data_IF_617905500072
#
_entry.id   IF_617905500072
#
_cell.length_a   1.000
_cell.length_b   1.000
_cell.length_c   1.000
_cell.angle_alpha   90.00
_cell.angle_beta   90.00
_cell.angle_gamma   90.00
#
_symmetry.space_group_name_H-M   'P 1'
#
loop_
_entity.id
_entity.type
_entity.pdbx_description
1 polymer ?
#
# COMPACT_ATOMS: atom_id res chain seq x y z
N UNK A 1 8.33 25.24 8.04
CA UNK A 1 7.94 23.92 7.64
C UNK A 1 6.95 23.30 8.36
N UNK A 2 6.12 22.91 7.55
CA UNK A 2 4.81 21.87 8.05
C UNK A 2 4.86 20.96 9.19
N UNK A 3 4.05 21.47 9.81
CA UNK A 3 4.29 20.61 11.52
C UNK A 3 4.16 18.68 11.11
N UNK A 4 3.93 17.85 12.11
CA UNK A 4 3.97 16.23 11.43
C UNK A 4 2.40 16.13 11.61
N UNK A 5 2.02 17.21 12.33
CA UNK A 5 0.52 17.04 12.39
C UNK A 5 -0.31 17.51 11.09
N UNK A 6 0.13 18.42 10.44
CA UNK A 6 -0.48 18.99 9.06
C UNK A 6 -0.05 18.02 7.67
N UNK A 7 0.69 16.99 7.68
CA UNK A 7 0.96 16.12 6.71
C UNK A 7 0.41 14.65 7.39
N UNK A 8 0.06 13.99 8.20
CA UNK A 8 -0.25 13.06 8.84
C UNK A 8 -1.99 12.81 8.11
N UNK A 9 -1.80 11.70 7.31
CA UNK A 9 -3.33 11.00 6.67
C UNK A 9 -3.97 10.19 7.29
N UNK A 10 -5.12 10.38 7.04
CA UNK A 10 -5.48 9.09 7.38
C UNK A 10 -6.37 8.02 6.32
N UNK A 11 -5.92 7.06 6.05
CA UNK A 11 -6.51 6.31 4.83
C UNK A 11 -8.21 6.40 5.25
N UNK A 12 -9.05 6.07 4.29
CA UNK A 12 -10.36 5.82 3.94
C UNK A 12 -10.62 4.33 3.96
N UNK A 13 -9.41 3.64 3.73
CA UNK A 13 -9.76 2.10 4.27
C UNK A 13 -10.70 1.74 5.48
N UNK A 14 -9.91 2.81 6.65
CA UNK A 14 -10.73 2.67 8.18
C UNK A 14 -12.15 2.93 7.69
N UNK A 15 -13.09 3.72 7.20
CA UNK A 15 -14.58 4.11 7.04
C UNK A 15 -15.10 4.05 5.96
N UNK A 16 -14.64 3.79 4.76
CA UNK A 16 -15.25 3.89 3.77
C UNK A 16 -16.70 2.70 3.30
N UNK A 17 -16.20 1.67 4.22
CA UNK A 17 -17.22 0.16 4.46
C UNK A 17 -18.28 0.35 4.79
N UNK A 18 -18.44 1.36 5.57
CA UNK A 18 -19.75 1.95 6.84
C UNK A 18 -20.31 2.83 6.14
N UNK A 19 -20.08 4.00 5.31
CA UNK A 19 -20.59 5.22 4.74
C UNK A 19 -21.12 4.82 3.84
N UNK A 20 -22.33 5.48 3.44
CA UNK A 20 -23.39 5.50 2.30
C UNK A 20 -23.23 6.84 1.26
N UNK A 21 -22.59 8.31 2.53
CA UNK A 21 -22.50 9.72 2.43
C UNK A 21 -20.92 9.97 2.13
N UNK A 22 -20.46 9.81 0.84
CA UNK A 22 -18.91 10.57 1.25
C UNK A 22 -18.89 12.24 1.80
N UNK A 23 -19.70 12.78 1.95
CA UNK A 23 -19.03 14.01 2.67
C UNK A 23 -19.41 13.77 4.66
N UNK A 24 -20.08 13.25 4.92
CA UNK A 24 -20.02 12.81 6.21
C UNK A 24 -18.87 11.25 6.27
N UNK A 25 -18.64 10.52 5.99
CA UNK A 25 -17.54 10.08 6.13
C UNK A 25 -15.73 10.87 5.93
N UNK A 26 -16.29 11.96 5.18
CA UNK A 26 -14.91 13.04 5.18
C UNK A 26 -14.64 13.81 6.76
N UNK A 27 -16.10 13.70 7.03
CA UNK A 27 -16.70 14.91 8.28
C UNK A 27 -16.19 14.11 9.86
N UNK A 28 -16.48 12.71 9.53
CA UNK A 28 -15.65 11.51 10.58
C UNK A 28 -14.39 11.89 10.61
N UNK A 29 -13.90 11.92 9.77
CA UNK A 29 -12.11 11.75 9.72
C UNK A 29 -11.47 13.28 10.07
N UNK A 30 -12.46 14.19 9.39
CA UNK A 30 -11.76 15.03 9.66
C UNK A 30 -12.00 15.83 11.53
N UNK A 31 -13.39 15.31 11.73
CA UNK A 31 -13.77 15.27 13.31
C UNK A 31 -12.09 14.99 14.29
N UNK A 32 -11.32 13.78 13.78
CA UNK A 32 -10.60 13.09 14.43
C UNK A 32 -9.45 13.94 14.36
N UNK A 33 -9.26 15.00 13.84
CA UNK A 33 -8.24 15.78 13.61
C UNK A 33 -7.34 15.73 12.59
N UNK A 34 -7.84 14.82 11.71
CA UNK A 34 -6.98 14.58 10.52
C UNK A 34 -7.16 15.79 9.46
N UNK A 35 -6.71 16.74 9.00
CA UNK A 35 -6.37 18.01 8.15
C UNK A 35 -6.25 17.40 6.57
N UNK A 36 -5.65 15.82 6.49
CA UNK A 36 -5.44 15.25 4.97
C UNK A 36 -5.59 13.69 5.59
N UNK A 37 -6.01 13.34 4.46
CA UNK A 37 -7.29 12.44 4.08
C UNK A 37 -6.34 11.62 2.70
N UNK A 38 -5.94 10.13 3.15
CA UNK A 38 -6.11 9.49 1.66
C UNK A 38 -7.37 8.61 1.01
N UNK A 39 -7.59 8.67 -0.25
CA UNK A 39 -8.38 7.73 -0.85
C UNK A 39 -8.12 6.41 -0.97
N UNK A 40 -8.78 5.67 -0.32
CA UNK A 40 -8.46 4.49 -0.20
C UNK A 40 -9.36 3.36 -2.11
N UNK A 41 -8.51 2.16 -1.79
CA UNK A 41 -8.99 1.22 -3.03
C UNK A 41 -10.28 0.45 -2.73
N UNK A 42 -11.26 1.20 -1.83
CA UNK A 42 -12.31 0.70 -0.92
C UNK A 42 -13.52 1.94 -0.90
N UNK A 43 -12.99 3.09 -1.92
CA UNK A 43 -13.78 4.27 -2.10
C UNK A 43 -15.07 3.94 -3.32
N UNK A 44 -16.60 3.67 -2.68
CA UNK A 44 -17.60 3.65 -4.39
C UNK A 44 -17.40 4.57 -4.67
N UNK A 45 -17.95 4.32 -5.92
CA UNK A 45 -18.41 5.87 -7.25
C UNK A 45 -19.42 6.34 -6.38
N UNK A 46 -20.71 6.02 -5.45
CA UNK A 46 -21.68 6.72 -4.34
C UNK A 46 -21.24 7.71 -3.93
N UNK A 47 -19.98 7.56 -3.26
CA UNK A 47 -19.14 8.27 -2.05
C UNK A 47 -18.73 9.57 -2.84
N UNK A 48 -18.36 9.46 -3.88
CA UNK A 48 -17.72 10.57 -4.97
C UNK A 48 -18.18 11.82 -4.84
N UNK A 49 -19.22 11.73 -5.02
CA UNK A 49 -19.51 13.34 -4.74
C UNK A 49 -19.85 14.07 -3.30
N UNK A 50 -19.99 13.49 -2.46
CA UNK A 50 -20.08 14.22 -0.86
C UNK A 50 -18.46 14.37 -0.83
N UNK A 51 -17.63 13.66 -1.38
CA UNK A 51 -16.02 13.42 -1.34
C UNK A 51 -15.36 15.04 -2.04
N UNK A 52 -16.36 14.81 -3.38
CA UNK A 52 -15.89 16.62 -3.55
C UNK A 52 -16.04 17.67 -3.22
N UNK A 53 -17.66 17.47 -2.92
CA UNK A 53 -18.11 18.62 -1.39
C UNK A 53 -16.87 19.21 -0.80
N UNK A 54 -16.81 17.61 0.28
CA UNK A 54 -16.02 18.17 1.08
C UNK A 54 -14.75 18.88 1.09
N UNK A 55 -13.58 18.38 -0.26
CA UNK A 55 -13.10 19.14 -0.75
C UNK A 55 -12.58 20.43 -1.33
N UNK A 56 -13.88 20.62 -2.29
CA UNK A 56 -14.26 22.48 -2.60
C UNK A 56 -14.70 23.21 -1.11
N UNK A 57 -15.52 22.45 -0.08
CA UNK A 57 -15.51 23.35 1.01
C UNK A 57 -13.66 23.60 2.14
N UNK A 58 -13.25 22.74 1.76
CA UNK A 58 -11.66 22.70 2.22
C UNK A 58 -11.89 22.43 3.68
N UNK A 59 -12.63 20.98 3.79
CA UNK A 59 -12.83 20.49 5.20
C UNK A 59 -11.52 19.70 5.21
N UNK A 60 -10.92 19.22 4.38
CA UNK A 60 -9.91 18.14 4.01
C UNK A 60 -9.16 18.57 2.99
N UNK A 61 -7.68 18.33 3.03
CA UNK A 61 -7.06 18.23 1.42
C UNK A 61 -6.91 16.37 1.59
N UNK A 62 -6.75 15.50 -0.02
CA UNK A 62 -6.34 14.76 -0.47
C UNK A 62 -5.09 14.56 -0.43
N UNK A 63 -3.78 13.51 0.31
CA UNK A 63 -2.52 13.68 0.10
C UNK A 63 -2.13 12.62 -0.79
N UNK A 64 -3.21 11.50 -0.92
CA UNK A 64 -2.96 10.61 -1.96
C UNK A 64 -4.08 9.80 -2.17
N UNK A 65 -4.28 8.69 -3.80
CA UNK A 65 -5.02 7.72 -3.86
C UNK A 65 -4.82 6.55 -4.18
N UNK A 66 -4.79 6.13 -3.66
CA UNK A 66 -5.18 4.13 -4.17
C UNK A 66 -5.48 3.71 -5.18
N UNK A 67 -4.89 2.60 -6.02
CA UNK A 67 -5.61 2.42 -7.15
C UNK A 67 -6.15 1.29 -6.68
N UNK A 68 -7.59 0.92 -7.23
CA UNK A 68 -8.10 1.63 -7.78
C UNK A 68 -9.46 2.82 -7.11
N UNK A 69 -9.16 3.58 -7.09
CA UNK A 69 -10.28 4.84 -6.80
C UNK A 69 -10.72 5.74 -7.58
N UNK A 70 -11.97 5.85 -7.49
CA UNK A 70 -12.89 5.14 -6.94
C UNK A 70 -13.06 3.81 -7.58
N UNK A 71 -13.69 2.99 -6.83
CA UNK A 71 -13.92 1.40 -7.35
C UNK A 71 -14.70 1.34 -8.36
N UNK A 72 -14.73 0.23 -9.63
CA UNK A 72 -15.65 -0.14 -10.30
C UNK A 72 -16.84 0.00 -10.14
N UNK A 73 -17.71 0.35 -11.21
CA UNK A 73 -19.01 0.36 -10.99
C UNK A 73 -19.60 -0.92 -10.53
N UNK A 74 -18.78 -2.08 -10.98
CA UNK A 74 -20.03 -4.12 -10.75
C UNK A 74 -18.96 -4.06 -8.88
N UNK A 75 -17.85 -3.14 -8.41
CA UNK A 75 -17.36 -3.55 -7.48
C UNK A 75 -17.83 -2.98 -5.79
N UNK A 76 -18.30 -3.65 -4.69
CA UNK A 76 -18.78 -3.06 -3.76
C UNK A 76 -18.07 -3.40 -2.36
N UNK A 77 -17.09 -3.88 -2.55
CA UNK A 77 -15.37 -4.30 -1.89
C UNK A 77 -14.27 -3.68 -1.92
N UNK A 78 -13.29 -3.36 -1.20
CA UNK A 78 -11.89 -2.89 -1.58
C UNK A 78 -11.41 -4.15 -2.38
N UNK A 79 -11.03 -3.79 -3.77
CA UNK A 79 -10.32 -4.78 -5.09
C UNK A 79 -8.85 -3.88 -5.10
N UNK A 80 -7.87 -4.07 -4.57
CA UNK A 80 -7.11 -3.07 -4.89
C UNK A 80 -6.32 -4.16 -6.29
N UNK A 81 -6.45 -5.78 -6.08
CA UNK A 81 -5.94 -6.58 -6.89
C UNK A 81 -7.36 -7.43 -8.07
N UNK A 82 -8.21 -6.65 -8.69
CA UNK A 82 -9.24 -7.05 -9.14
C UNK A 82 -8.57 -7.02 -10.57
N UNK A 83 -7.90 -6.15 -11.35
CA UNK A 83 -7.30 -6.08 -12.42
C UNK A 83 -5.46 -5.77 -12.33
N UNK A 84 -4.94 -6.66 -12.77
CA UNK A 84 -3.46 -6.73 -12.23
C UNK A 84 -2.54 -6.36 -13.57
N UNK A 85 -1.57 -5.79 -14.07
CA UNK A 85 -0.26 -5.19 -14.72
C UNK A 85 0.30 -6.80 -15.15
N UNK A 86 0.22 -7.52 -14.31
CA UNK A 86 1.29 -8.84 -14.59
C UNK A 86 0.84 -9.92 -15.93
N UNK A 87 -0.88 -9.56 -15.52
CA UNK A 87 -1.98 -10.47 -16.43
C UNK A 87 -1.00 -10.84 -18.25
N UNK A 88 -1.25 -11.97 -18.76
CA UNK A 88 -1.34 -12.25 -20.11
C UNK A 88 -2.56 -12.22 -20.80
N UNK A 89 -4.00 -11.48 -20.21
CA UNK A 89 -5.08 -11.84 -20.81
C UNK A 89 -5.07 -9.93 -21.33
N UNK A 90 -5.32 -9.96 -22.13
CA UNK A 90 -5.42 -8.77 -23.37
C UNK A 90 -6.82 -7.81 -22.64
N UNK A 91 -7.36 -8.40 -22.46
CA UNK A 91 -9.00 -7.71 -21.82
C UNK A 91 -8.56 -7.81 -20.51
N UNK A 92 -8.31 -8.15 -19.81
CA UNK A 92 -7.97 -7.73 -17.78
C UNK A 92 -6.83 -6.68 -17.94
N UNK A 93 -5.85 -6.54 -18.84
CA UNK A 93 -4.74 -5.61 -18.88
C UNK A 93 -5.71 -4.67 -19.63
N UNK A 94 -6.08 -4.55 -20.39
CA UNK A 94 -7.36 -3.09 -20.94
C UNK A 94 -7.86 -2.57 -19.95
N UNK A 95 -8.62 -3.28 -18.57
CA UNK A 95 -9.33 -3.16 -18.03
C UNK A 95 -8.66 -2.67 -16.61
N UNK A 96 -7.39 -2.56 -16.42
CA UNK A 96 -6.44 -2.39 -15.73
C UNK A 96 -6.09 -1.13 -16.00
N UNK A 97 -5.69 -0.64 -17.17
CA UNK A 97 -4.97 0.22 -17.47
C UNK A 97 -6.17 1.10 -17.49
N UNK A 98 -7.50 1.45 -18.30
CA UNK A 98 -8.69 2.07 -18.16
C UNK A 98 -9.04 2.69 -16.51
N UNK A 99 -9.29 1.27 -15.55
CA UNK A 99 -9.47 1.92 -14.21
C UNK A 99 -8.08 2.74 -13.46
N UNK A 100 -6.93 2.32 -13.85
CA UNK A 100 -5.67 3.27 -13.78
C UNK A 100 -5.81 4.34 -13.85
N UNK A 101 -6.29 4.53 -15.46
CA UNK A 101 -5.82 5.83 -15.88
C UNK A 101 -7.60 7.02 -15.26
N UNK A 102 -8.75 6.22 -15.15
CA UNK A 102 -9.64 6.63 -14.22
C UNK A 102 -9.10 7.33 -13.32
N UNK A 103 -8.42 6.07 -12.03
CA UNK A 103 -7.88 6.86 -10.70
C UNK A 103 -6.55 7.67 -10.94
N UNK A 104 -6.21 7.73 -11.90
CA UNK A 104 -4.90 9.17 -12.36
C UNK A 104 -5.85 10.28 -12.67
N UNK A 105 -7.08 10.19 -13.20
CA UNK A 105 -7.92 11.35 -13.32
C UNK A 105 -8.40 11.98 -12.17
N UNK A 106 -8.15 10.85 -11.51
CA UNK A 106 -9.41 10.92 -10.34
C UNK A 106 -8.59 11.75 -9.11
N UNK A 107 -7.25 11.26 -8.94
CA UNK A 107 -6.05 12.23 -8.50
C UNK A 107 -6.03 13.59 -8.70
N UNK A 108 -6.17 13.82 -9.80
CA UNK A 108 -5.93 15.19 -10.22
C UNK A 108 -7.07 16.11 -9.72
N UNK A 109 -8.39 15.83 -10.19
CA UNK A 109 -9.47 16.21 -9.90
C UNK A 109 -9.94 16.60 -8.42
N UNK A 110 -9.23 16.03 -7.54
CA UNK A 110 -9.70 16.25 -5.95
C UNK A 110 -8.17 16.83 -5.51
N UNK A 111 -7.17 16.94 -6.48
CA UNK A 111 -5.56 17.50 -6.01
C UNK A 111 -4.72 17.08 -5.47
N UNK A 112 -4.84 15.87 -5.66
CA UNK A 112 -3.92 14.47 -5.22
C UNK A 112 -2.52 14.73 -6.00
N UNK A 113 -1.39 14.79 -5.32
CA UNK A 113 -0.23 14.37 -6.20
C UNK A 113 0.15 12.98 -6.31
N UNK A 114 -0.18 11.89 -5.37
CA UNK A 114 0.44 10.92 -5.28
C UNK A 114 -0.53 9.87 -5.66
N UNK A 115 -0.27 8.71 -6.22
CA UNK A 115 -1.05 7.94 -6.40
C UNK A 115 -0.49 6.54 -6.02
N UNK A 116 -0.82 5.45 -5.20
CA UNK A 116 -0.41 4.42 -4.55
C UNK A 116 -0.66 2.80 -5.61
N UNK A 117 -0.03 2.27 -5.66
CA UNK A 117 -0.24 1.35 -6.97
C UNK A 117 0.35 0.14 -6.55
N UNK A 118 -0.55 -1.28 -6.42
CA UNK A 118 -0.27 -2.42 -6.58
C UNK A 118 0.68 -2.84 -7.77
N UNK A 119 1.45 -3.57 -8.24
CA UNK A 119 2.40 -4.01 -8.86
C UNK A 119 1.93 -5.37 -9.43
N UNK A 120 0.38 -6.15 -8.68
CA UNK A 120 0.40 -7.08 -9.29
C UNK A 120 1.29 -8.55 -8.80
N UNK A 121 0.76 -9.22 -9.20
CA UNK A 121 1.13 -11.28 -8.43
C UNK A 121 1.50 -11.49 -10.10
N UNK A 122 1.81 -12.88 -9.28
CA UNK A 122 1.81 -14.34 -10.25
C UNK A 122 0.84 -15.42 -10.04
N UNK A 123 0.03 -15.95 -10.84
CA UNK A 123 -1.16 -16.54 -10.72
C UNK A 123 -0.59 -18.44 -11.09
N UNK A 124 -1.28 -18.80 -10.09
CA UNK A 124 -1.32 -20.42 -10.00
C UNK A 124 -2.37 -21.42 -10.30
N UNK A 125 -2.89 -22.05 -11.60
CA UNK A 125 -3.95 -22.67 -11.89
C UNK A 125 -3.94 -24.14 -10.72
N UNK A 126 -3.04 -24.40 -10.19
CA UNK A 126 -3.08 -25.90 -9.70
C UNK A 126 -2.89 -25.20 -8.08
N UNK A 127 -3.19 -24.47 -7.41
CA UNK A 127 -3.04 -23.89 -6.04
C UNK A 127 -1.55 -23.17 -6.25
N UNK A 128 -1.96 -22.39 -5.14
CA UNK A 128 -0.70 -21.28 -5.08
C UNK A 128 0.44 -22.07 -3.72
N UNK A 129 1.67 -21.99 -4.31
CA UNK A 129 2.85 -21.49 -3.25
C UNK A 129 2.63 -21.42 -2.42
N UNK A 130 2.17 -19.92 -2.08
CA UNK A 130 1.82 -19.39 -0.84
C UNK A 130 0.88 -19.98 0.12
N UNK A 131 -0.08 -20.58 -0.62
CA UNK A 131 -1.40 -20.76 0.20
C UNK A 131 -0.86 -22.13 0.59
N UNK A 132 -0.15 -23.18 0.26
CA UNK A 132 0.56 -24.18 0.52
C UNK A 132 1.62 -23.93 1.70
N UNK A 133 2.27 -22.69 1.76
CA UNK A 133 3.25 -22.20 2.64
C UNK A 133 1.97 -21.59 3.91
N UNK A 134 1.29 -21.20 3.95
CA UNK A 134 0.09 -20.80 5.04
C UNK A 134 -0.37 -21.96 5.26
N UNK A 135 -1.14 -22.95 5.08
CA UNK A 135 -1.34 -24.44 5.33
C UNK A 135 -0.24 -25.08 6.06
N UNK A 136 0.88 -25.16 5.85
CA UNK A 136 2.11 -25.90 6.45
C UNK A 136 2.27 -24.91 7.68
N UNK A 137 2.51 -23.20 7.55
CA UNK A 137 2.59 -22.69 9.15
C UNK A 137 1.40 -22.87 10.29
N UNK A 138 0.37 -23.24 9.89
CA UNK A 138 -0.74 -23.25 10.31
C UNK A 138 -0.52 -24.92 11.53
N UNK A 139 -0.51 -25.83 10.57
CA UNK A 139 0.00 -26.60 11.36
C UNK A 139 1.24 -27.22 12.13
N UNK A 140 2.29 -26.17 11.54
CA UNK A 140 3.00 -26.23 12.36
C UNK A 140 3.72 -25.30 14.19
N UNK A 141 2.33 -24.92 13.71
CA UNK A 141 2.11 -23.54 14.90
C UNK A 141 3.21 -23.00 15.01
N UNK A 142 3.98 -22.45 14.26
CA UNK A 142 5.17 -21.33 14.26
C UNK A 142 4.79 -19.95 14.79
N UNK A 143 5.52 -19.36 15.63
CA UNK A 143 4.86 -18.24 15.93
C UNK A 143 5.84 -17.37 14.67
N UNK A 144 5.22 -15.94 14.53
CA UNK A 144 5.94 -14.95 13.01
C UNK A 144 7.04 -14.81 13.67
N UNK A 145 7.51 -14.36 14.74
CA UNK A 145 9.00 -13.95 15.13
C UNK A 145 9.91 -15.35 15.01
N UNK A 146 9.31 -16.64 14.97
CA UNK A 146 10.11 -17.80 14.96
C UNK A 146 10.73 -18.33 13.46
N UNK A 147 9.80 -17.31 12.43
CA UNK A 147 9.87 -17.89 11.20
C UNK A 147 11.19 -18.20 10.33
N UNK A 148 12.42 -16.98 10.54
CA UNK A 148 13.26 -16.68 9.71
C UNK A 148 14.34 -17.23 10.32
N UNK A 149 14.23 -17.84 11.87
CA UNK A 149 15.56 -18.62 12.09
C UNK A 149 14.75 -20.14 11.92
N UNK A 150 13.75 -20.45 11.65
CA UNK A 150 13.28 -22.18 11.53
C UNK A 150 13.75 -23.01 10.50
N UNK A 151 14.65 -23.80 10.67
CA UNK A 151 15.08 -24.76 9.31
C UNK A 151 14.23 -25.11 8.57
N UNK A 152 12.59 -25.89 9.30
CA UNK A 152 11.60 -26.34 8.07
C UNK A 152 11.28 -25.41 7.96
N UNK A 153 11.11 -24.34 8.33
CA UNK A 153 10.20 -23.04 7.78
C UNK A 153 10.83 -22.35 6.56
N UNK A 154 12.32 -22.31 6.73
CA UNK A 154 13.23 -21.90 5.68
C UNK A 154 13.13 -22.72 4.10
N UNK A 155 13.19 -23.87 4.47
CA UNK A 155 12.84 -24.77 3.35
C UNK A 155 12.07 -24.86 2.87
N UNK A 156 10.76 -24.68 3.43
CA UNK A 156 9.55 -24.70 2.51
C UNK A 156 9.55 -23.01 1.91
N UNK A 157 9.70 -21.98 2.60
CA UNK A 157 9.82 -21.02 1.87
C UNK A 157 10.20 -20.73 0.35
N UNK A 158 11.48 -21.26 0.76
CA UNK A 158 12.51 -21.53 -0.46
C UNK A 158 12.18 -22.03 -1.98
N UNK A 159 11.25 -23.35 -1.39
CA UNK A 159 10.42 -24.11 -2.24
C UNK A 159 9.37 -23.66 -2.65
N UNK A 160 8.88 -22.84 -2.48
CA UNK A 160 7.74 -22.40 -2.90
C UNK A 160 8.24 -20.69 -3.60
N UNK A 161 9.27 -19.95 -3.22
CA UNK A 161 9.82 -19.05 -4.05
C UNK A 161 10.48 -19.46 -5.31
N UNK A 162 10.99 -20.55 -5.28
CA UNK A 162 11.68 -21.41 -6.51
C UNK A 162 10.81 -21.57 -7.74
N UNK A 163 9.46 -22.01 -7.25
CA UNK A 163 8.45 -21.98 -8.14
C UNK A 163 7.76 -20.31 -8.62
N UNK A 164 7.55 -19.24 -7.54
CA UNK A 164 7.10 -18.19 -7.92
C UNK A 164 7.53 -17.71 -8.85
N UNK A 165 9.41 -17.37 -8.10
CA UNK A 165 10.75 -17.00 -9.27
C UNK A 165 10.53 -17.34 -10.78
N UNK A 166 10.06 -18.58 -10.97
CA UNK A 166 10.50 -19.26 -12.31
C UNK A 166 8.77 -18.81 -13.07
N UNK A 167 7.31 -18.13 -12.45
CA UNK A 167 6.63 -17.50 -13.11
C UNK A 167 6.84 -15.67 -12.95
N UNK A 168 7.66 -15.32 -12.14
CA UNK A 168 8.02 -14.12 -11.96
C UNK A 168 9.15 -13.91 -13.18
N UNK A 169 9.91 -14.47 -13.66
CA UNK A 169 10.66 -13.86 -15.20
C UNK A 169 9.57 -13.90 -16.04
N UNK A 170 8.65 -15.00 -16.41
CA UNK A 170 7.50 -14.41 -17.41
C UNK A 170 6.57 -13.20 -17.18
N UNK A 171 6.45 -12.70 -15.97
CA UNK A 171 5.73 -11.75 -15.34
C UNK A 171 6.22 -10.65 -15.65
N UNK A 172 7.89 -10.56 -15.48
CA UNK A 172 8.36 -8.88 -15.09
C UNK A 172 8.46 -8.35 -16.55
N UNK A 173 8.85 -8.83 -17.61
CA UNK A 173 8.74 -8.49 -18.69
C UNK A 173 7.55 -7.18 -18.98
N UNK A 174 5.97 -8.29 -19.06
CA UNK A 174 5.26 -7.13 -18.84
C UNK A 174 4.62 -6.45 -18.12
N UNK A 175 4.65 -6.72 -16.29
CA UNK A 175 4.77 -5.46 -15.48
C UNK A 175 5.68 -4.34 -15.99
N UNK A 176 6.91 -4.45 -16.39
CA UNK A 176 7.93 -3.33 -16.48
C UNK A 176 6.99 -2.41 -17.97
N UNK A 177 6.67 -3.28 -18.75
CA UNK A 177 6.41 -2.32 -19.83
C UNK A 177 4.58 -1.69 -19.50
N UNK A 178 4.17 -2.08 -18.97
CA UNK A 178 2.56 -1.44 -18.19
C UNK A 178 2.48 -0.43 -17.25
N UNK A 179 4.26 -0.35 -16.64
CA UNK A 179 4.12 0.33 -15.75
C UNK A 179 5.24 1.53 -16.59
N UNK A 180 5.77 0.96 -17.60
CA UNK A 180 6.49 2.46 -18.39
C UNK A 180 5.34 3.35 -19.36
N UNK A 181 4.30 2.35 -19.69
CA UNK A 181 2.82 2.81 -20.23
C UNK A 181 2.26 3.98 -19.51
N UNK A 182 1.91 3.48 -17.95
CA UNK A 182 1.31 4.11 -16.85
C UNK A 182 1.92 5.35 -16.83
N UNK A 183 3.44 5.50 -16.60
CA UNK A 183 4.26 6.61 -15.72
C UNK A 183 3.80 7.46 -17.06
N UNK A 184 3.81 7.28 -18.14
CA UNK A 184 4.17 8.19 -19.27
C UNK A 184 2.18 8.95 -19.45
N UNK A 185 1.57 8.41 -19.19
CA UNK A 185 0.30 9.07 -18.40
C UNK A 185 0.33 9.83 -17.14
N UNK A 186 0.89 9.32 -16.10
CA UNK A 186 0.93 10.05 -14.77
C UNK A 186 1.73 11.36 -14.82
N UNK A 187 2.89 11.06 -15.61
CA UNK A 187 3.71 12.31 -16.11
C UNK A 187 2.90 13.32 -16.66
N UNK A 188 2.26 13.35 -17.99
CA UNK A 188 0.85 13.71 -18.72
C UNK A 188 0.31 14.68 -17.79
N UNK A 189 -0.04 14.29 -16.60
CA UNK A 189 -0.99 14.69 -15.34
C UNK A 189 -0.48 15.17 -14.38
N UNK A 190 0.64 15.32 -14.24
CA UNK A 190 1.76 15.20 -13.28
C UNK A 190 1.47 15.07 -11.75
N UNK A 191 1.06 13.34 -12.05
CA UNK A 191 0.94 12.69 -10.90
C UNK A 191 2.12 11.91 -10.23
N UNK A 192 2.69 11.45 -9.60
CA UNK A 192 3.78 10.42 -9.14
C UNK A 192 3.05 9.24 -8.22
N UNK A 193 3.80 8.52 -9.31
CA UNK A 193 3.33 6.85 -8.68
C UNK A 193 4.31 6.47 -7.47
N UNK A 194 3.34 6.06 -6.69
CA UNK A 194 3.48 5.56 -5.70
C UNK A 194 4.12 4.16 -5.34
N UNK A 195 5.02 3.12 -5.78
CA UNK A 195 5.11 1.61 -5.98
C UNK A 195 5.20 1.36 -4.44
N UNK A 196 4.49 0.36 -3.88
CA UNK A 196 4.17 -0.21 -2.41
C UNK A 196 4.68 -1.30 -2.65
N UNK A 197 5.38 -1.64 -1.52
CA UNK A 197 5.56 -2.79 -1.27
C UNK A 197 4.21 -3.82 -0.46
N UNK A 198 4.80 -5.10 -0.79
CA UNK A 198 3.63 -6.20 -0.61
C UNK A 198 4.01 -7.44 0.49
N UNK A 199 3.08 -7.37 1.37
CA UNK A 199 2.73 -8.65 1.90
C UNK A 199 2.83 -10.31 1.41
N UNK A 200 2.29 -10.42 0.18
CA UNK A 200 1.89 -11.92 -0.28
C UNK A 200 3.54 -12.40 -1.66
N UNK A 201 3.83 -13.46 -0.72
CA UNK A 201 4.63 -14.12 -1.69
C UNK A 201 5.11 -14.14 -2.99
N UNK A 202 3.58 -14.05 -3.35
CA UNK A 202 2.98 -14.24 -5.09
C UNK A 202 3.24 -12.77 -5.75
N UNK A 203 3.27 -11.78 -4.82
CA UNK A 203 3.05 -10.45 -5.44
C UNK A 203 4.77 -9.79 -6.33
N UNK A 204 4.42 -9.17 -6.85
CA UNK A 204 5.85 -8.63 -8.04
C UNK A 204 6.01 -7.12 -7.33
N UNK A 205 7.05 -6.68 -7.49
CA UNK A 205 8.53 -7.46 -8.02
C UNK A 205 8.75 -7.99 -6.68
N UNK A 206 9.25 -9.12 -6.70
CA UNK A 206 9.98 -9.91 -5.60
C UNK A 206 11.01 -9.31 -4.89
N UNK A 207 11.07 -9.95 -3.40
CA UNK A 207 11.28 -8.64 -2.07
C UNK A 207 13.02 -8.58 -2.98
N UNK A 208 13.83 -9.14 -3.40
CA UNK A 208 15.08 -8.53 -3.84
C UNK A 208 15.32 -8.30 -4.94
N UNK A 209 14.31 -8.17 -5.87
CA UNK A 209 14.15 -7.58 -7.40
C UNK A 209 13.71 -6.25 -7.27
N UNK A 210 12.62 -5.90 -5.92
CA UNK A 210 11.91 -4.18 -5.93
C UNK A 210 13.01 -3.37 -5.65
N UNK A 211 13.92 -3.32 -5.51
CA UNK A 211 14.73 -1.53 -5.54
C UNK A 211 15.11 -1.83 -7.11
N UNK A 212 15.85 -2.57 -7.42
CA UNK A 212 16.42 -2.99 -8.98
C UNK A 212 15.16 -2.63 -10.20
N UNK A 213 14.15 -3.31 -10.16
CA UNK A 213 12.73 -2.69 -10.69
C UNK A 213 12.10 -0.95 -10.60
N UNK A 214 12.11 -1.00 -9.51
CA UNK A 214 11.89 0.79 -9.16
C UNK A 214 13.15 1.66 -9.84
N UNK A 215 14.14 1.64 -9.71
CA UNK A 215 15.12 2.18 -10.76
C UNK A 215 15.17 1.86 -11.88
N UNK A 216 14.74 1.10 -12.10
CA UNK A 216 15.04 0.29 -13.62
C UNK A 216 13.85 1.18 -14.95
N UNK A 217 13.03 1.83 -13.93
CA UNK A 217 11.26 3.01 -14.73
C UNK A 217 12.15 4.12 -15.05
N UNK A 218 11.79 4.60 -16.52
CA UNK A 218 11.85 5.78 -16.57
C UNK A 218 11.21 6.87 -15.83
N UNK A 219 11.57 8.48 -15.90
CA UNK A 219 10.75 9.17 -15.23
C UNK A 219 11.22 9.31 -13.99
N UNK A 220 12.26 9.10 -13.08
CA UNK A 220 11.82 8.67 -11.83
C UNK A 220 11.73 10.04 -10.41
N UNK A 221 11.60 11.03 -11.33
CA UNK A 221 10.37 12.00 -10.78
C UNK A 221 8.97 11.72 -10.61
N UNK A 222 8.16 10.92 -11.33
CA UNK A 222 6.82 10.29 -11.67
C UNK A 222 6.90 8.89 -10.98
N UNK A 223 8.07 8.22 -10.23
CA UNK A 223 7.38 7.00 -10.05
C UNK A 223 8.60 6.92 -8.56
N UNK A 224 8.20 6.77 -7.31
CA UNK A 224 8.97 6.69 -6.37
C UNK A 224 8.73 5.21 -5.70
N UNK A 225 9.00 5.18 -4.14
CA UNK A 225 9.08 3.78 -3.38
C UNK A 225 7.90 4.50 -2.60
N UNK A 226 6.81 3.55 -2.24
CA UNK A 226 5.65 3.53 -1.35
C UNK A 226 6.10 2.12 -0.18
N UNK A 227 7.05 2.97 1.10
CA UNK A 227 6.75 2.17 2.18
C UNK A 227 5.51 1.70 2.94
N UNK A 228 5.32 0.48 3.16
CA UNK A 228 4.25 0.12 3.84
C UNK A 228 4.73 -0.78 5.25
N UNK A 229 4.42 -0.64 6.35
CA UNK A 229 4.99 -0.80 7.39
C UNK A 229 4.47 -2.40 8.34
N UNK A 230 3.83 -2.41 7.99
CA UNK A 230 3.36 -4.01 7.88
C UNK A 230 3.80 -5.40 6.71
N UNK A 231 3.70 -4.50 6.04
CA UNK A 231 3.67 -5.31 4.65
C UNK A 231 5.19 -5.76 4.58
N UNK A 232 6.04 -4.79 4.87
CA UNK A 232 7.74 -5.08 5.42
C UNK A 232 7.44 -5.89 6.29
N UNK A 233 7.15 -6.09 7.78
CA UNK A 233 7.23 -6.51 8.75
C UNK A 233 6.53 -7.87 8.52
N UNK A 234 5.57 -7.94 7.91
CA UNK A 234 5.34 -9.37 7.20
C UNK A 234 6.69 -10.17 6.60
N UNK A 235 7.66 -9.06 5.90
CA UNK A 235 8.15 -9.97 4.99
C UNK A 235 9.11 -10.35 5.80
N UNK A 236 9.87 -9.14 6.58
CA UNK A 236 11.11 -9.26 7.74
C UNK A 236 10.71 -10.48 8.58
N UNK A 237 9.50 -11.28 8.95
CA UNK A 237 9.17 -12.42 9.83
C UNK A 237 9.60 -13.34 8.85
N UNK A 238 9.20 -13.48 7.93
CA UNK A 238 9.69 -14.47 6.60
C UNK A 238 10.86 -14.39 6.31
N UNK A 239 11.68 -13.53 6.93
CA UNK A 239 13.61 -13.40 6.72
C UNK A 239 13.80 -13.69 5.39
N UNK A 240 12.57 -12.38 4.71
CA UNK A 240 12.87 -11.91 2.97
C UNK A 240 13.35 -10.51 2.65
N UNK A 241 13.32 -9.68 4.07
CA UNK A 241 13.60 -7.72 4.14
C UNK A 241 13.67 -7.45 5.52
N UNK A 242 14.69 -6.99 5.19
CA UNK A 242 15.17 -6.17 6.41
C UNK A 242 14.48 -4.02 6.29
N UNK A 243 13.71 -3.87 6.88
CA UNK A 243 13.42 -2.63 7.19
C UNK A 243 14.22 -1.47 7.13
N UNK A 244 15.38 -1.71 7.19
CA UNK A 244 16.55 -0.52 7.68
C UNK A 244 17.44 -0.56 6.33
N UNK A 245 17.37 -1.62 6.24
CA UNK A 245 18.37 -2.06 4.95
C UNK A 245 17.49 -1.55 3.45
N UNK A 246 16.20 -2.00 3.70
CA UNK A 246 15.14 -1.54 2.64
C UNK A 246 14.85 -0.31 2.48
N UNK A 247 14.92 1.01 3.47
CA UNK A 247 14.79 2.05 3.53
C UNK A 247 16.08 2.99 3.37
N UNK A 248 17.33 2.57 3.57
CA UNK A 248 18.41 2.60 3.35
C UNK A 248 18.24 2.92 1.94
N UNK A 249 18.38 1.42 0.84
CA UNK A 249 18.85 1.13 -0.27
C UNK A 249 17.59 2.16 -1.25
N UNK A 250 16.32 2.59 -0.90
CA UNK A 250 15.42 3.23 -1.67
C UNK A 250 15.26 4.55 -0.98
N UNK A 251 16.24 5.16 -0.03
CA UNK A 251 16.01 6.51 0.24
C UNK A 251 15.51 7.73 -0.48
N UNK A 252 16.75 7.84 -1.86
CA UNK A 252 16.53 8.69 -2.96
C UNK A 252 15.37 8.45 -3.64
N UNK A 253 14.26 7.52 -3.25
CA UNK A 253 12.62 7.15 -4.39
C UNK A 253 12.50 7.10 -3.30
N UNK A 254 11.95 7.37 -2.33
CA UNK A 254 10.80 7.47 -0.75
C UNK A 254 10.22 8.31 -1.05
N UNK A 255 8.78 8.07 -1.43
CA UNK A 255 8.08 9.22 -1.34
C UNK A 255 6.74 9.47 -0.22
N UNK A 256 6.98 8.17 0.57
CA UNK A 256 5.42 7.77 1.39
C UNK A 256 5.40 7.00 2.00
N UNK A 257 4.59 6.64 2.68
CA UNK A 257 4.46 5.68 4.27
C UNK A 257 2.97 5.06 3.89
N UNK A 258 2.87 3.76 3.85
CA UNK A 258 1.58 3.40 4.61
C UNK A 258 2.21 2.88 6.40
N UNK A 259 1.40 3.47 7.30
CA UNK A 259 1.49 3.37 8.94
C UNK A 259 0.91 2.67 9.46
N UNK A 260 1.40 1.21 9.92
CA UNK A 260 0.44 0.50 10.49
C UNK A 260 1.29 -0.40 10.99
N UNK A 261 0.63 -0.93 12.57
CA UNK A 261 1.39 -1.93 12.87
C UNK A 261 0.99 -3.31 12.62
N UNK A 262 1.62 -4.50 12.98
CA UNK A 262 1.59 -5.93 12.86
C UNK A 262 1.24 -6.67 14.41
N UNK A 263 0.52 -7.27 15.29
CA UNK A 263 0.26 -7.89 15.99
C UNK A 263 1.67 -8.91 16.41
N UNK A 264 1.47 -9.37 17.24
CA UNK A 264 2.81 -10.90 17.49
C UNK A 264 2.38 -11.88 17.09
N UNK A 265 0.62 -12.18 16.72
CA UNK A 265 0.16 -13.23 16.10
C UNK A 265 0.27 -12.79 13.65
N UNK A 266 1.19 -11.95 14.30
CA UNK A 266 1.15 -11.65 12.61
C UNK A 266 0.18 -10.88 11.89
N UNK A 267 -0.55 -10.21 12.34
CA UNK A 267 -2.08 -9.74 11.75
C UNK A 267 -1.81 -8.29 11.65
N UNK A 268 -1.64 -7.40 10.67
CA UNK A 268 -1.40 -6.30 10.22
C UNK A 268 -2.88 -5.21 10.43
N UNK A 269 -2.77 -3.99 9.69
CA UNK A 269 -3.37 -2.36 9.74
C UNK A 269 -4.00 -2.65 11.39
N UNK A 270 -2.91 -2.53 12.29
CA UNK A 270 -3.31 -2.26 14.05
C UNK A 270 -2.71 -1.42 14.14
N UNK A 271 -3.18 -0.54 15.27
CA UNK A 271 -2.48 0.41 15.87
C UNK A 271 -1.43 0.49 16.34
N UNK A 272 -0.65 1.42 15.73
CA UNK A 272 0.87 2.00 16.09
C UNK A 272 1.19 1.86 17.32
N UNK A 273 2.43 1.34 17.51
CA UNK A 273 3.28 1.34 18.85
C UNK A 273 2.35 0.26 19.69
N UNK A 274 1.61 -0.67 19.09
CA UNK A 274 0.99 -1.79 20.25
C UNK A 274 1.50 -3.03 19.34
N UNK A 275 2.46 -3.48 18.44
CA UNK A 275 2.65 -4.76 17.57
C UNK A 275 4.07 -4.48 17.61
N UNK A 276 4.88 -5.26 16.78
CA UNK A 276 6.16 -5.43 16.84
C UNK A 276 6.98 -4.42 15.49
N UNK A 277 6.55 -3.62 14.81
CA UNK A 277 7.25 -2.89 13.90
C UNK A 277 7.94 -1.88 14.68
N UNK A 278 9.35 -1.47 14.66
CA UNK A 278 10.15 -0.35 14.90
C UNK A 278 10.05 0.77 14.15
N UNK A 279 8.72 1.55 14.86
CA UNK A 279 8.58 2.77 14.34
C UNK A 279 9.62 3.91 13.97
N UNK A 280 9.99 3.71 15.68
CA UNK A 280 11.50 4.83 16.04
C UNK A 280 12.23 4.82 14.62
N UNK A 281 12.73 3.31 14.14
CA UNK A 281 14.22 3.60 13.04
C UNK A 281 13.26 3.56 12.10
N UNK A 282 12.02 3.88 11.55
CA UNK A 282 11.23 4.13 10.44
C UNK A 282 11.12 5.65 10.17
N UNK A 283 10.71 6.32 11.26
CA UNK A 283 11.08 7.98 11.85
C UNK A 283 12.13 8.41 11.33
N UNK A 284 13.33 7.60 11.35
CA UNK A 284 14.69 8.11 10.95
C UNK A 284 14.66 8.10 9.48
N UNK A 285 13.83 7.65 8.77
CA UNK A 285 14.03 8.17 7.16
C UNK A 285 12.94 8.66 6.53
N UNK A 286 11.60 9.39 7.76
CA UNK A 286 11.25 9.82 7.03
C UNK A 286 11.26 11.70 6.73
N UNK A 287 11.11 12.36 5.85
CA UNK A 287 11.39 13.71 5.53
C UNK A 287 10.38 14.68 5.34
N UNK A 288 10.54 15.76 5.36
CA UNK A 288 9.03 16.61 5.27
C UNK A 288 8.85 16.62 3.77
N UNK A 289 8.70 16.27 3.12
CA UNK A 289 8.76 15.81 1.69
C UNK A 289 7.85 14.37 1.31
N UNK A 290 7.97 13.30 2.17
CA UNK A 290 7.02 12.07 1.95
C UNK A 290 6.11 12.11 2.89
N UNK A 291 4.66 11.62 2.11
CA UNK A 291 3.41 11.51 2.38
C UNK A 291 3.14 10.23 3.69
N UNK A 292 2.29 11.14 4.80
CA UNK A 292 2.22 9.56 6.22
C UNK A 292 1.23 9.83 5.62
N UNK A 293 0.63 8.30 5.70
CA UNK A 293 -0.76 7.73 5.82
C UNK A 293 -0.69 6.55 7.18
N UNK A 294 -1.51 6.90 7.63
CA UNK A 294 -2.18 5.67 8.84
C UNK A 294 -3.32 4.55 8.06
N UNK A 295 -3.05 3.85 7.49
CA UNK A 295 -3.96 2.84 7.35
C UNK A 295 -4.23 2.09 8.32
N UNK A 296 -5.78 1.91 8.21
CA UNK A 296 -5.95 1.38 9.45
C UNK A 296 -7.07 0.31 9.52
N UNK A 297 -6.92 -0.88 9.84
CA UNK A 297 -8.01 -1.76 9.63
C UNK A 297 -9.68 -0.86 10.11
N UNK A 298 -10.65 -1.64 8.87
CA UNK A 298 -12.18 -1.13 9.61
C UNK A 298 -12.44 -1.82 11.12
N UNK A 299 -12.11 -2.26 11.33
CA UNK A 299 -12.13 -2.99 12.84
C UNK A 299 -12.08 -2.03 13.96
N UNK A 300 -11.21 -1.13 13.76
CA UNK A 300 -10.13 -0.34 14.47
C UNK A 300 -11.61 0.55 15.13
N UNK A 301 -11.52 1.31 16.82
CA UNK A 301 -12.64 2.06 16.94
C UNK A 301 -12.16 3.33 16.76
N UNK A 302 -13.02 4.53 16.97
CA UNK A 302 -12.21 6.16 17.22
C UNK A 302 -10.68 6.12 17.94
N UNK A 303 -11.31 6.00 18.95
CA UNK A 303 -10.48 5.86 20.23
C UNK A 303 -9.00 4.95 19.58
N UNK A 304 -9.03 4.17 19.13
CA UNK A 304 -7.69 3.42 18.54
C UNK A 304 -7.23 4.13 17.44
N UNK A 305 -8.15 4.99 17.14
CA UNK A 305 -7.47 6.00 16.00
C UNK A 305 -6.89 7.14 16.04
N UNK A 306 -7.71 7.38 17.41
CA UNK A 306 -6.67 8.31 18.26
C UNK A 306 -5.48 8.22 18.50
N UNK A 307 -5.28 7.32 19.07
CA UNK A 307 -4.30 6.47 19.78
C UNK A 307 -3.39 6.56 18.61
N UNK A 308 -3.69 6.06 17.42
CA UNK A 308 -2.62 5.47 16.68
C UNK A 308 -1.66 7.23 16.12
N UNK A 309 -2.91 8.07 15.84
CA UNK A 309 -2.82 9.48 15.35
C UNK A 309 -1.45 10.13 16.34
N UNK A 310 -1.89 10.19 18.15
CA UNK A 310 -0.62 10.46 18.93
C UNK A 310 0.32 10.07 18.73
N UNK A 311 0.42 8.26 18.71
CA UNK A 311 1.57 7.98 18.87
C UNK A 311 2.45 8.47 17.57
N UNK A 312 1.68 8.07 16.22
CA UNK A 312 2.87 8.49 14.87
C UNK A 312 3.17 9.66 15.25
N UNK A 313 2.49 10.63 15.69
CA UNK A 313 3.21 12.23 15.78
C UNK A 313 4.14 12.42 17.46
N UNK A 314 3.92 11.51 18.08
CA UNK A 314 5.06 11.50 19.11
C UNK A 314 6.67 11.17 18.11
N UNK A 315 6.20 10.66 18.03
CA UNK A 315 7.39 9.21 17.13
C UNK A 315 8.09 10.08 15.69
N UNK A 316 7.05 10.59 15.07
CA UNK A 316 8.26 11.35 13.97
C UNK A 316 7.81 12.90 14.25
N UNK A 317 7.41 13.64 14.94
CA UNK A 317 7.59 14.70 15.33
C UNK A 317 8.70 15.58 16.25
N UNK A 318 9.55 14.42 16.43
CA UNK A 318 10.58 14.38 17.80
C UNK A 318 11.99 15.64 16.58
#
# INVERSE_FOLDING_TARGET
MSSIEDRLSLSTCWNSARHTDGYEMVREMAGLGFRRIELSHGVRISLVPGILQAVEEGIVEISSVHNFCPLPNSVQHAAPNLYQPTTGDSRELNLWKNYTEQTIDFAVKVGAKHMVIHSGSVWFFFGSPEDKLEAWLEQAELKPGEMAEDAAFVLQRDRALKKIRRKAKKAMPRLKANFEYMLGVAKEKGVVLGIENREGLEELPLDAEHAAFIRSLPEPEHAGYWHDTGHAEIKAQYGLLDHRERLADLADRLIGFHLHDVSEEGKDHRVPGTGVVDFKMIAGFARPEHTLVLELSPGLSTDEVKQSREYVLSVFGG
#
